data_IF_503523760627
#
_entry.id   IF_503523760627
#
_cell.length_a   1.000
_cell.length_b   1.000
_cell.length_c   1.000
_cell.angle_alpha   90.00
_cell.angle_beta   90.00
_cell.angle_gamma   90.00
#
_symmetry.space_group_name_H-M   'P 1'
#
loop_
_entity.id
_entity.type
_entity.pdbx_description
1 polymer ?
#
# COMPACT_ATOMS: atom_id res chain seq x y z
N UNK A 1 50.57 -21.76 40.85
CA UNK A 1 49.51 -21.67 40.34
C UNK A 1 49.00 -20.82 39.61
N UNK A 2 47.91 -21.35 38.14
CA UNK A 2 47.85 -20.35 37.04
C UNK A 2 46.37 -20.31 37.25
N UNK A 3 46.12 -19.18 37.81
CA UNK A 3 43.98 -18.77 37.57
C UNK A 3 43.85 -18.72 36.15
N UNK A 4 43.26 -19.43 35.62
CA UNK A 4 42.25 -19.54 34.47
C UNK A 4 41.56 -18.23 34.84
N UNK A 5 41.43 -17.38 34.16
CA UNK A 5 40.50 -16.42 34.55
C UNK A 5 39.79 -16.76 32.99
N UNK A 6 38.19 -17.52 33.20
CA UNK A 6 37.49 -17.59 32.36
C UNK A 6 36.87 -16.28 32.01
N UNK A 7 37.11 -15.48 31.21
CA UNK A 7 36.52 -14.28 30.82
C UNK A 7 34.97 -14.58 29.80
N UNK A 8 33.74 -14.45 30.92
CA UNK A 8 32.73 -14.21 30.47
C UNK A 8 32.25 -13.46 29.26
N UNK A 9 32.75 -14.08 28.21
CA UNK A 9 32.32 -12.82 26.78
C UNK A 9 31.03 -13.09 27.02
N UNK A 10 30.07 -12.08 27.50
CA UNK A 10 28.61 -12.18 27.39
C UNK A 10 28.65 -11.42 25.99
N UNK A 11 28.03 -12.54 24.25
CA UNK A 11 27.95 -11.75 23.53
C UNK A 11 26.31 -11.30 23.49
N UNK A 12 26.38 -9.79 23.46
CA UNK A 12 25.23 -9.07 23.51
C UNK A 12 25.00 -9.05 22.04
N UNK A 13 23.92 -10.41 21.71
CA UNK A 13 23.42 -9.84 20.18
C UNK A 13 22.28 -8.67 20.24
N UNK A 14 22.80 -7.44 19.98
CA UNK A 14 21.66 -6.86 20.00
C UNK A 14 21.42 -7.21 18.71
N UNK A 15 19.97 -7.29 18.81
CA UNK A 15 18.80 -7.20 17.83
C UNK A 15 18.47 -5.75 16.71
N UNK A 16 19.13 -5.41 16.22
CA UNK A 16 18.78 -3.94 15.92
C UNK A 16 17.36 -3.88 15.07
N UNK A 17 16.31 -4.07 15.83
CA UNK A 17 15.00 -4.15 15.39
C UNK A 17 14.39 -2.46 14.16
N UNK A 18 14.86 -2.19 13.03
CA UNK A 18 14.91 -1.59 12.13
C UNK A 18 13.42 -0.88 12.03
N UNK A 19 12.94 0.69 12.88
CA UNK A 19 11.57 1.16 12.73
C UNK A 19 10.98 1.60 11.60
N UNK A 20 10.18 0.96 11.43
CA UNK A 20 9.41 1.73 9.73
C UNK A 20 7.97 1.03 9.91
N UNK A 21 7.43 1.72 8.90
CA UNK A 21 5.83 1.50 8.34
C UNK A 21 6.17 0.32 7.46
N UNK A 22 4.66 -0.62 7.57
CA UNK A 22 4.96 -1.17 6.07
C UNK A 22 3.52 -1.34 5.63
N UNK A 23 3.44 -1.54 4.35
CA UNK A 23 1.89 -1.30 3.85
C UNK A 23 2.05 -3.00 3.10
N UNK A 24 0.53 -3.57 3.62
CA UNK A 24 0.41 -4.81 3.23
C UNK A 24 -1.12 -4.48 2.83
N UNK A 25 -1.51 -4.64 1.35
CA UNK A 25 -2.90 -4.85 0.53
C UNK A 25 -3.36 -5.93 1.23
N UNK A 26 -4.96 -6.32 1.32
CA UNK A 26 -5.97 -7.49 0.66
C UNK A 26 -5.64 -8.03 -0.53
N UNK A 27 -5.62 -6.75 -1.12
CA UNK A 27 -5.74 -7.52 -3.06
C UNK A 27 -5.11 -5.90 -3.92
N UNK A 28 -4.11 -6.37 -4.33
CA UNK A 28 -3.61 -5.00 -5.80
C UNK A 28 -4.34 -5.38 -6.83
N UNK A 29 -5.28 -5.96 -6.60
CA UNK A 29 -5.99 -6.08 -7.99
C UNK A 29 -7.30 -6.18 -7.94
N UNK A 30 -8.27 -5.68 -8.75
CA UNK A 30 -9.66 -5.07 -9.06
C UNK A 30 -9.99 -5.63 -10.40
N UNK A 31 -11.00 -6.13 -10.69
CA UNK A 31 -12.07 -6.87 -11.96
C UNK A 31 -13.24 -6.07 -11.62
N UNK A 32 -13.42 -4.92 -12.69
CA UNK A 32 -15.04 -4.65 -12.05
C UNK A 32 -15.65 -5.26 -13.52
N UNK A 33 -15.46 -6.47 -14.08
CA UNK A 33 -16.73 -7.17 -15.15
C UNK A 33 -16.70 -6.33 -16.21
N UNK A 34 -17.92 -6.78 -16.53
CA UNK A 34 -18.13 -6.13 -17.88
C UNK A 34 -19.64 -5.63 -17.76
N UNK A 35 -19.65 -4.26 -17.93
CA UNK A 35 -20.31 -3.10 -17.22
C UNK A 35 -21.16 -2.35 -18.73
N UNK A 36 -22.34 -1.42 -18.38
CA UNK A 36 -22.59 -0.64 -19.39
C UNK A 36 -21.90 0.83 -19.01
N UNK A 37 -21.27 1.26 -20.20
CA UNK A 37 -21.00 2.96 -20.39
C UNK A 37 -21.81 3.43 -19.22
N UNK A 38 -23.18 3.69 -19.56
CA UNK A 38 -24.35 4.20 -18.98
C UNK A 38 -24.64 4.19 -17.70
N UNK A 39 -23.84 2.97 -16.77
CA UNK A 39 -24.09 2.92 -15.57
C UNK A 39 -23.48 4.13 -14.96
N UNK A 40 -22.60 4.77 -15.46
CA UNK A 40 -21.76 5.26 -14.94
C UNK A 40 -20.64 5.11 -14.09
N UNK A 41 -19.69 5.84 -13.49
CA UNK A 41 -18.49 5.37 -12.73
C UNK A 41 -18.76 4.33 -11.70
N UNK A 42 -17.56 3.27 -11.71
CA UNK A 42 -17.34 2.37 -10.81
C UNK A 42 -16.54 2.92 -9.49
N UNK A 43 -16.84 1.68 -8.39
CA UNK A 43 -15.61 2.23 -7.31
C UNK A 43 -15.53 1.37 -6.74
N UNK A 44 -14.12 1.24 -6.37
CA UNK A 44 -13.75 0.18 -5.53
C UNK A 44 -12.76 0.36 -4.40
N UNK A 45 -12.81 -0.11 -3.33
CA UNK A 45 -12.08 0.24 -2.08
C UNK A 45 -11.09 -0.67 -1.96
N UNK A 46 -9.35 -0.36 -1.93
CA UNK A 46 -8.02 -1.32 -1.71
C UNK A 46 -8.13 -0.87 -0.33
N UNK A 47 -8.51 -2.05 0.35
CA UNK A 47 -8.23 -2.21 1.59
C UNK A 47 -6.66 -2.68 1.99
N UNK A 48 -5.80 -1.59 2.97
CA UNK A 48 -4.71 -2.00 3.62
C UNK A 48 -4.39 -1.82 5.09
N UNK A 49 -3.22 -2.69 5.64
CA UNK A 49 -3.02 -2.60 6.73
C UNK A 49 -1.46 -2.31 6.93
N UNK A 50 -1.20 -1.41 7.95
CA UNK A 50 0.35 -1.13 8.46
C UNK A 50 0.73 -2.30 9.44
N UNK A 51 1.23 -2.88 8.76
CA UNK A 51 1.51 -3.89 9.33
C UNK A 51 3.58 -4.03 10.07
N UNK A 52 3.77 -2.35 9.87
CA UNK A 52 5.16 -2.16 10.56
C UNK A 52 4.78 -1.69 11.87
N UNK A 53 5.99 -1.02 12.58
CA UNK A 53 6.24 -0.61 13.83
C UNK A 53 5.99 0.86 13.89
N UNK A 54 5.76 2.04 12.79
CA UNK A 54 5.96 3.02 13.02
C UNK A 54 4.86 3.60 11.49
N UNK A 55 4.15 4.60 12.06
CA UNK A 55 3.51 5.20 11.27
C UNK A 55 3.04 5.38 10.11
N UNK A 56 2.30 4.51 9.24
CA UNK A 56 2.09 4.97 7.71
C UNK A 56 1.73 5.93 7.18
N UNK A 57 2.11 6.53 6.05
CA UNK A 57 1.75 7.88 5.48
C UNK A 57 1.80 7.88 4.22
N UNK A 58 0.64 7.97 3.41
CA UNK A 58 0.56 7.79 2.26
C UNK A 58 1.10 8.86 1.44
N UNK A 59 2.29 9.13 0.74
CA UNK A 59 2.09 10.22 0.49
C UNK A 59 1.80 11.09 -1.25
N UNK A 60 1.85 9.92 -1.93
CA UNK A 60 1.43 10.47 -3.35
C UNK A 60 0.71 9.11 -3.78
N UNK A 61 -0.49 9.18 -4.07
CA UNK A 61 -1.37 8.46 -4.79
C UNK A 61 -2.35 8.76 -6.04
N UNK A 62 -2.02 8.08 -7.32
CA UNK A 62 -1.78 8.88 -8.50
C UNK A 62 -2.12 7.88 -9.60
N UNK A 63 -3.48 7.80 -10.61
CA UNK A 63 -3.21 7.30 -11.87
C UNK A 63 -2.75 8.07 -13.07
N UNK A 64 -1.75 7.17 -14.00
CA UNK A 64 -1.67 8.05 -15.49
C UNK A 64 -3.04 8.68 -16.48
N UNK A 65 -4.22 8.33 -15.74
CA UNK A 65 -5.52 8.58 -16.51
C UNK A 65 -6.41 9.34 -15.49
N UNK A 66 -6.65 10.38 -16.82
CA UNK A 66 -8.12 11.50 -16.16
C UNK A 66 -9.74 10.58 -15.50
N UNK A 67 -9.37 9.61 -16.25
CA UNK A 67 -10.59 8.80 -16.05
C UNK A 67 -10.35 7.99 -14.30
N UNK A 68 -9.54 7.98 -14.01
CA UNK A 68 -9.24 7.48 -12.89
C UNK A 68 -9.06 8.01 -12.06
N UNK A 69 -9.58 8.45 -10.73
CA UNK A 69 -9.26 9.46 -9.54
C UNK A 69 -9.38 8.33 -8.04
N UNK A 70 -8.18 8.44 -7.72
CA UNK A 70 -8.03 8.10 -6.76
C UNK A 70 -8.27 8.59 -5.44
N UNK A 71 -8.67 8.65 -3.76
CA UNK A 71 -9.18 9.04 -2.94
C UNK A 71 -8.63 8.18 -1.93
N UNK A 72 -7.53 9.27 -0.65
CA UNK A 72 -7.10 8.67 -0.02
C UNK A 72 -6.84 9.06 1.31
N UNK A 73 -6.68 8.48 2.59
CA UNK A 73 -5.99 9.05 3.62
C UNK A 73 -5.21 10.00 3.80
N UNK A 74 -5.04 11.10 4.13
CA UNK A 74 -3.81 12.02 4.40
C UNK A 74 -3.06 12.20 5.64
N UNK A 75 -3.73 11.14 6.46
CA UNK A 75 -3.43 11.00 8.28
C UNK A 75 -2.44 10.02 8.10
N UNK A 76 -1.46 10.29 9.21
CA UNK A 76 -0.40 8.62 9.66
C UNK A 76 -1.87 7.58 10.09
N UNK A 77 -1.24 6.39 9.62
CA UNK A 77 -2.17 5.07 9.90
C UNK A 77 -1.29 4.56 10.86
N UNK A 78 -1.67 4.25 12.28
CA UNK A 78 -1.13 3.78 13.03
C UNK A 78 -0.35 2.30 12.93
N UNK A 79 0.88 1.62 13.44
CA UNK A 79 0.99 0.40 13.35
C UNK A 79 -0.54 -0.34 13.86
N UNK A 80 -0.72 -1.08 12.76
CA UNK A 80 -1.90 -2.38 13.35
C UNK A 80 -3.03 -1.71 12.66
N UNK A 81 -3.11 -0.22 12.35
CA UNK A 81 -4.39 -0.40 12.30
C UNK A 81 -4.37 -0.45 10.42
N UNK A 82 -5.77 0.06 9.87
CA UNK A 82 -6.16 -0.65 8.40
C UNK A 82 -6.52 0.94 7.60
N UNK A 83 -6.28 1.04 6.40
CA UNK A 83 -6.96 2.44 5.71
C UNK A 83 -7.07 1.72 4.43
N UNK A 84 -7.70 3.02 3.75
CA UNK A 84 -8.59 2.31 2.09
C UNK A 84 -7.98 3.45 0.96
N UNK A 85 -7.64 2.90 -0.19
CA UNK A 85 -7.88 3.87 -1.16
C UNK A 85 -8.91 3.46 -2.36
N UNK A 86 -9.75 4.54 -2.12
CA UNK A 86 -10.71 4.49 -3.06
C UNK A 86 -10.63 4.46 -4.18
N UNK A 87 -10.36 4.15 -5.36
CA UNK A 87 -10.35 3.96 -7.08
C UNK A 87 -11.61 4.12 -7.83
N UNK A 88 -12.05 5.55 -8.20
CA UNK A 88 -12.98 5.38 -9.01
C UNK A 88 -12.54 5.66 -10.63
N UNK A 89 -13.59 4.98 -11.49
CA UNK A 89 -13.26 4.59 -12.57
C UNK A 89 -14.50 5.52 -13.71
N UNK A 90 -14.55 6.28 -14.32
CA UNK A 90 -15.37 6.89 -15.30
C UNK A 90 -15.19 6.67 -16.89
N UNK A 91 -16.23 5.20 -17.00
CA UNK A 91 -16.15 5.13 -18.81
C UNK A 91 -17.05 5.75 -19.76
N UNK A 92 -17.18 7.26 -19.11
CA UNK A 92 -17.75 7.82 -20.22
C UNK A 92 -16.89 8.00 -21.68
N UNK A 93 -16.96 7.71 -22.43
CA UNK A 93 -16.97 8.46 -23.76
C UNK A 93 -15.61 7.04 -24.24
N UNK A 94 -15.31 5.59 -23.32
CA UNK A 94 -14.13 5.13 -23.00
C UNK A 94 -15.01 3.38 -23.11
N UNK A 95 -15.40 3.04 -24.03
CA UNK A 95 -16.07 1.77 -24.85
C UNK A 95 -15.00 0.30 -24.98
N UNK A 96 -15.18 -0.46 -24.34
CA UNK A 96 -14.10 -1.96 -24.48
C UNK A 96 -13.69 -1.88 -23.40
N UNK A 97 -12.31 -2.59 -23.69
CA UNK A 97 -11.19 -3.38 -22.08
C UNK A 97 -10.44 -2.06 -21.92
N UNK A 98 -10.32 -1.91 -20.48
CA UNK A 98 -9.40 -1.19 -19.97
C UNK A 98 -8.56 -1.92 -18.61
N UNK A 99 -7.31 -0.92 -18.59
CA UNK A 99 -6.94 -2.03 -17.59
C UNK A 99 -5.88 -0.41 -17.10
N UNK A 100 -6.15 -0.03 -16.17
CA UNK A 100 -5.25 0.75 -15.41
C UNK A 100 -4.48 0.74 -13.80
N UNK A 101 -3.56 1.38 -14.14
CA UNK A 101 -2.22 1.18 -13.01
C UNK A 101 -2.83 2.76 -12.27
N UNK A 102 -2.65 2.23 -10.86
CA UNK A 102 -2.41 3.48 -9.84
C UNK A 102 -1.17 3.17 -8.78
N UNK A 103 -0.44 4.38 -8.87
CA UNK A 103 0.97 4.46 -8.33
C UNK A 103 0.97 4.64 -7.05
N UNK A 104 1.25 4.37 -5.93
CA UNK A 104 1.14 4.48 -4.57
C UNK A 104 2.62 4.85 -4.20
N UNK A 105 3.12 6.05 -3.46
CA UNK A 105 4.25 6.42 -2.36
C UNK A 105 4.22 6.33 -1.40
N UNK A 106 4.79 5.93 -0.65
CA UNK A 106 4.35 6.20 1.01
C UNK A 106 5.81 6.25 1.66
N UNK A 107 5.78 6.38 2.62
CA UNK A 107 7.05 6.39 3.52
C UNK A 107 7.26 5.40 4.28
N UNK A 108 7.14 4.02 3.92
CA UNK A 108 7.39 2.43 3.72
C UNK A 108 8.83 2.30 3.45
N UNK A 109 9.59 1.84 3.67
CA UNK A 109 10.67 1.24 2.67
C UNK A 109 10.59 0.19 1.92
N UNK A 110 11.29 0.42 0.58
CA UNK A 110 10.95 -0.45 -0.34
C UNK A 110 10.72 0.26 -1.94
N UNK A 111 10.35 -0.39 -2.84
CA UNK A 111 9.58 -0.01 -4.12
C UNK A 111 8.08 0.97 -3.66
N UNK A 112 7.71 1.78 -4.91
CA UNK A 112 6.01 2.00 -4.77
C UNK A 112 5.50 1.27 -5.22
N UNK A 113 3.99 0.89 -4.38
CA UNK A 113 3.29 -0.02 -4.43
C UNK A 113 2.53 0.65 -5.80
N UNK A 114 2.00 -0.52 -6.57
CA UNK A 114 1.18 -0.65 -7.74
C UNK A 114 -0.07 -1.37 -7.54
N UNK A 115 -1.40 -0.69 -7.89
CA UNK A 115 -2.50 -1.21 -7.88
C UNK A 115 -2.78 -1.20 -9.37
N UNK A 116 -3.86 -2.11 -10.02
CA UNK A 116 -4.22 -2.29 -11.09
C UNK A 116 -6.00 -2.27 -10.93
N UNK A 117 -6.82 -1.93 -11.94
CA UNK A 117 -7.86 -1.76 -12.01
C UNK A 117 -8.12 -2.45 -13.31
N UNK A 118 -8.97 -3.44 -13.76
CA UNK A 118 -9.44 -3.56 -15.32
C UNK A 118 -10.70 -4.02 -15.13
N UNK A 119 -11.72 -4.08 -16.22
CA UNK A 119 -13.19 -4.45 -17.11
C UNK A 119 -13.14 -4.52 -18.07
#
# INVERSE_FOLDING_TARGET
MKQLILGLILIFSITVSVAQPQIVFDNKNHDFGTFEEETGPVTHDFRFVNSGNEPLVLQNVRSTCGCTVPKYTREPIAPGDSGSIKVTYNPKGRPGKFSKPIYITTNASGDRETLHIKG
#
